data_IF_966744266867
#
_entry.id   IF_966744266867
#
_cell.length_a   1.000
_cell.length_b   1.000
_cell.length_c   1.000
_cell.angle_alpha   90.00
_cell.angle_beta   90.00
_cell.angle_gamma   90.00
#
_symmetry.space_group_name_H-M   'P 1'
#
loop_
_entity.id
_entity.type
_entity.pdbx_description
1 polymer ?
#
# COMPACT_ATOMS: atom_id res chain seq x y z
N UNK A 1 -14.50 1.28 -18.23
CA UNK A 1 -13.51 1.78 -17.26
C UNK A 1 -13.37 1.19 -15.70
N UNK A 2 -13.08 0.81 -14.71
CA UNK A 2 -12.97 0.33 -13.58
C UNK A 2 -13.32 1.69 -12.44
N UNK A 3 -14.35 1.73 -11.73
CA UNK A 3 -13.77 2.76 -10.46
C UNK A 3 -13.42 1.86 -9.69
N UNK A 4 -13.08 0.52 -9.18
CA UNK A 4 -13.02 -0.49 -8.08
C UNK A 4 -11.80 0.76 -7.92
N UNK A 5 -11.52 0.19 -6.54
CA UNK A 5 -10.12 0.77 -5.61
C UNK A 5 -9.00 -0.26 -5.64
N UNK A 6 -7.66 0.06 -5.93
CA UNK A 6 -6.64 -1.24 -5.27
C UNK A 6 -6.07 -0.10 -4.03
N UNK A 7 -5.79 -1.30 -2.97
CA UNK A 7 -5.00 -0.92 -2.31
C UNK A 7 -3.38 -0.59 -2.26
N UNK A 8 -2.35 0.15 -2.34
CA UNK A 8 -1.01 -0.12 -2.43
C UNK A 8 -0.60 0.25 -1.31
N UNK A 9 0.13 -0.92 -0.07
CA UNK A 9 0.56 -1.09 0.30
C UNK A 9 2.31 -0.43 0.69
N UNK A 10 2.76 -0.31 1.39
CA UNK A 10 4.67 0.59 0.96
C UNK A 10 5.27 -0.20 0.60
N UNK A 11 5.59 -1.13 0.42
CA UNK A 11 6.00 -2.40 -0.36
C UNK A 11 5.78 -2.31 -1.48
N UNK A 12 4.41 -1.76 -2.49
CA UNK A 12 4.17 -1.84 -3.95
C UNK A 12 4.87 -0.60 -4.24
N UNK A 13 4.71 0.66 -2.94
CA UNK A 13 4.71 1.80 -3.61
C UNK A 13 6.14 1.69 -3.95
N UNK A 14 6.98 1.65 -3.03
CA UNK A 14 8.74 1.53 -3.06
C UNK A 14 9.09 0.57 -4.29
N UNK A 15 8.62 -0.12 -4.65
CA UNK A 15 8.93 -0.85 -5.72
C UNK A 15 8.79 -0.33 -7.27
N UNK A 16 7.94 0.74 -7.02
CA UNK A 16 7.53 1.56 -8.19
C UNK A 16 8.97 2.84 -8.31
N UNK A 17 9.23 3.34 -7.12
CA UNK A 17 10.32 3.73 -6.81
C UNK A 17 11.46 3.64 -7.56
N UNK A 18 12.02 2.43 -7.09
CA UNK A 18 13.26 1.47 -7.24
C UNK A 18 12.74 0.19 -8.09
N UNK A 19 13.86 0.81 -9.07
CA UNK A 19 13.92 -0.74 -10.21
C UNK A 19 14.07 -1.92 -9.74
N UNK A 20 13.31 -2.58 -9.51
CA UNK A 20 13.56 -4.10 -8.93
C UNK A 20 12.81 -4.98 -9.92
N UNK A 21 13.39 -6.48 -9.51
CA UNK A 21 12.84 -7.05 -10.77
C UNK A 21 11.26 -7.63 -10.77
N UNK A 22 10.55 -7.14 -9.68
CA UNK A 22 8.80 -6.83 -10.34
C UNK A 22 8.43 -5.65 -10.50
N UNK A 23 9.13 -4.61 -10.64
CA UNK A 23 8.43 -3.63 -11.30
C UNK A 23 7.97 -3.50 -12.54
N UNK A 24 8.57 -4.03 -13.57
CA UNK A 24 7.88 -3.96 -14.65
C UNK A 24 6.52 -4.63 -14.44
N UNK A 25 6.35 -6.30 -14.13
CA UNK A 25 4.79 -6.47 -13.71
C UNK A 25 4.14 -5.70 -13.15
N UNK A 26 4.45 -5.06 -11.65
CA UNK A 26 3.58 -4.18 -10.79
C UNK A 26 3.20 -3.07 -12.22
N UNK A 27 3.83 -2.26 -12.83
CA UNK A 27 3.65 -1.45 -13.87
C UNK A 27 2.49 -1.29 -14.71
N UNK A 28 2.82 -2.33 -15.02
CA UNK A 28 1.79 -3.07 -15.53
C UNK A 28 0.27 -3.83 -15.50
N UNK A 29 0.36 -4.29 -14.50
CA UNK A 29 -0.91 -4.53 -13.46
C UNK A 29 -1.35 -3.38 -13.28
N UNK A 30 -0.95 -1.95 -13.01
CA UNK A 30 -1.41 -0.77 -12.51
C UNK A 30 -2.26 -0.20 -13.36
N UNK A 31 -1.43 -0.34 -14.75
CA UNK A 31 -2.30 0.19 -15.70
C UNK A 31 -4.38 -0.11 -15.76
N UNK A 32 -3.98 -1.45 -15.33
CA UNK A 32 -5.53 -1.63 -15.45
C UNK A 32 -6.77 -1.02 -14.07
N UNK A 33 -5.73 -0.26 -13.16
CA UNK A 33 -5.93 -0.02 -11.47
C UNK A 33 -5.70 1.44 -11.34
N UNK A 34 -6.53 2.19 -12.01
CA UNK A 34 -5.79 4.01 -11.96
C UNK A 34 -6.95 4.22 -10.46
N UNK A 35 -7.84 3.79 -9.67
CA UNK A 35 -7.88 4.48 -8.97
C UNK A 35 -7.54 3.54 -7.77
N UNK A 36 -6.13 4.20 -7.10
CA UNK A 36 -5.29 3.87 -6.05
C UNK A 36 -4.88 4.68 -4.84
N UNK A 37 -5.06 3.44 -4.02
CA UNK A 37 -5.23 4.56 -2.52
C UNK A 37 -4.15 3.70 -1.42
N UNK A 38 -3.69 4.24 -0.47
CA UNK A 38 -2.61 4.11 0.96
C UNK A 38 -2.85 5.09 1.51
N UNK A 39 -2.72 4.55 2.75
CA UNK A 39 -2.46 5.42 4.27
C UNK A 39 -1.66 6.51 4.06
N UNK A 40 -2.17 7.48 4.82
CA UNK A 40 -0.63 8.87 4.65
C UNK A 40 0.15 8.23 5.42
N UNK A 41 0.05 7.40 6.42
CA UNK A 41 1.49 6.65 7.34
C UNK A 41 2.53 6.18 6.26
N UNK A 42 1.83 5.75 5.10
CA UNK A 42 2.45 4.77 3.90
C UNK A 42 3.71 5.61 3.27
N UNK A 43 3.13 6.90 3.02
CA UNK A 43 3.25 8.07 2.58
C UNK A 43 4.97 8.72 3.54
N UNK A 44 4.58 8.32 4.49
CA UNK A 44 6.00 8.49 5.67
C UNK A 44 6.86 7.35 5.36
N UNK A 45 6.16 6.54 5.67
CA UNK A 45 6.87 4.78 5.36
C UNK A 45 8.44 5.29 4.17
N UNK A 46 7.41 5.68 2.85
CA UNK A 46 8.09 5.77 1.72
C UNK A 46 8.71 7.02 1.40
N UNK A 47 8.74 8.10 1.90
CA UNK A 47 9.75 8.98 2.48
C UNK A 47 11.16 8.89 2.46
N UNK A 48 10.78 8.20 3.87
CA UNK A 48 11.71 8.17 5.13
C UNK A 48 12.94 6.85 4.48
N UNK A 49 11.95 6.02 3.72
CA UNK A 49 13.32 4.93 2.62
C UNK A 49 13.84 5.83 1.88
N UNK A 50 13.49 6.86 0.75
CA UNK A 50 13.76 7.16 -0.40
C UNK A 50 14.89 8.34 0.08
N UNK A 51 14.51 8.94 1.41
CA UNK A 51 15.63 9.86 2.28
C UNK A 51 16.86 8.97 2.38
N UNK A 52 16.58 7.85 2.98
CA UNK A 52 17.73 7.11 3.82
C UNK A 52 18.81 6.66 2.22
N UNK A 53 18.32 7.01 0.93
CA UNK A 53 19.28 6.26 0.00
C UNK A 53 20.07 7.69 -0.32
N UNK A 54 19.56 8.83 -0.48
CA UNK A 54 20.23 10.19 -0.01
C UNK A 54 20.37 10.82 -0.97
N UNK A 55 19.77 10.96 -2.21
CA UNK A 55 19.71 10.64 -3.69
C UNK A 55 18.44 12.04 -4.16
N UNK A 56 18.69 13.00 -4.17
CA UNK A 56 17.66 13.96 -4.04
C UNK A 56 16.61 13.74 -5.54
N UNK A 57 17.63 12.92 -6.27
CA UNK A 57 15.98 12.25 -7.95
C UNK A 57 15.58 11.38 -7.81
N UNK A 58 15.99 10.33 -6.27
CA UNK A 58 15.52 9.77 -5.76
C UNK A 58 13.99 10.05 -4.80
N UNK A 59 14.13 10.84 -4.14
CA UNK A 59 13.33 11.80 -3.14
C UNK A 59 12.42 12.37 -4.16
N UNK A 60 12.72 13.04 -5.24
CA UNK A 60 11.80 13.79 -6.40
C UNK A 60 10.50 12.69 -7.23
N UNK A 61 11.80 11.60 -7.52
CA UNK A 61 10.74 10.60 -7.97
C UNK A 61 9.64 10.00 -7.46
N UNK A 62 9.93 9.63 -5.96
CA UNK A 62 8.94 9.30 -5.25
C UNK A 62 7.93 9.98 -4.44
N UNK A 63 7.61 11.10 -4.35
CA UNK A 63 7.18 12.24 -4.67
C UNK A 63 6.05 11.98 -5.72
N UNK A 64 6.49 11.99 -7.00
CA UNK A 64 5.75 12.17 -8.13
C UNK A 64 4.93 10.89 -8.30
N UNK A 65 5.62 9.96 -7.97
CA UNK A 65 4.53 8.60 -7.75
C UNK A 65 3.64 8.82 -6.70
N UNK A 66 3.91 9.21 -5.98
CA UNK A 66 2.72 9.50 -4.48
C UNK A 66 1.67 10.62 -4.99
N UNK A 67 2.20 11.31 -6.04
CA UNK A 67 0.64 12.44 -6.61
C UNK A 67 -0.10 11.15 -7.23
N UNK A 68 0.03 10.11 -7.85
CA UNK A 68 -0.83 9.67 -8.49
C UNK A 68 -1.46 8.45 -7.50
N UNK A 69 -1.04 8.81 -6.34
CA UNK A 69 -2.08 7.60 -4.63
C UNK A 69 -2.62 8.68 -4.40
N UNK A 70 -4.02 8.46 -4.21
CA UNK A 70 -4.48 9.03 -3.45
C UNK A 70 -4.64 8.49 -1.70
N UNK A 71 -4.18 9.60 -0.66
CA UNK A 71 -3.78 9.33 0.64
C UNK A 71 -4.84 9.27 1.67
N UNK A 72 -5.40 8.22 2.25
CA UNK A 72 -6.07 8.20 2.96
C UNK A 72 -5.64 8.13 4.53
N UNK A 73 -6.43 9.43 5.60
CA UNK A 73 -5.90 9.71 6.57
C UNK A 73 -6.04 8.34 7.40
N UNK A 74 -5.04 8.50 8.22
CA UNK A 74 -5.83 7.09 9.66
C UNK A 74 -6.13 7.64 10.73
N UNK A 75 -7.61 7.79 10.81
CA UNK A 75 -8.13 8.60 11.37
C UNK A 75 -8.55 7.60 13.04
N UNK A 76 -9.43 8.12 13.94
CA UNK A 76 -9.40 7.35 15.01
C UNK A 76 -9.98 6.11 14.62
N UNK A 77 -11.08 6.30 13.95
CA UNK A 77 -11.76 4.76 13.63
C UNK A 77 -11.17 4.04 13.18
N UNK A 78 -10.14 4.31 12.09
CA UNK A 78 -9.08 3.14 11.77
C UNK A 78 -8.04 2.61 12.67
N UNK A 79 -7.90 3.85 13.67
CA UNK A 79 -6.60 3.32 14.81
C UNK A 79 -7.04 2.17 15.29
N UNK A 80 -8.39 2.36 16.08
CA UNK A 80 -9.22 1.78 16.74
C UNK A 80 -9.23 0.43 16.24
N UNK A 81 -9.52 0.05 15.06
CA UNK A 81 -9.65 -0.49 14.20
C UNK A 81 -8.31 -2.03 13.89
N UNK A 82 -6.89 -1.16 13.85
CA UNK A 82 -5.76 -1.54 13.55
C UNK A 82 -5.75 -1.99 14.75
N UNK A 83 -6.07 -1.64 16.48
CA UNK A 83 -6.00 -1.91 17.38
C UNK A 83 -6.54 -3.38 17.77
N UNK A 84 -7.94 -3.75 17.11
CA UNK A 84 -8.55 -4.38 17.40
C UNK A 84 -8.51 -6.00 16.20
N UNK A 85 -7.35 -5.36 15.31
CA UNK A 85 -7.47 -6.75 14.19
C UNK A 85 -6.99 -8.24 14.91
N UNK A 86 -7.26 -9.35 14.73
CA UNK A 86 -7.52 -10.44 14.99
C UNK A 86 -6.49 -11.06 14.65
N UNK A 87 -5.04 -10.28 14.20
CA UNK A 87 -3.92 -11.09 13.35
C UNK A 87 -3.01 -9.93 14.68
N UNK A 88 -2.50 -10.77 15.92
CA UNK A 88 -1.93 -9.96 17.28
C UNK A 88 -0.16 -9.84 16.68
N UNK A 89 0.31 -10.73 15.99
CA UNK A 89 1.70 -10.36 16.03
C UNK A 89 2.22 -9.52 14.41
N UNK A 90 1.11 -8.55 14.09
CA UNK A 90 1.11 -8.20 12.79
C UNK A 90 1.83 -6.68 13.45
N UNK A 91 2.82 -6.15 12.90
CA UNK A 91 3.59 -5.01 13.11
C UNK A 91 2.19 -3.71 12.93
N UNK A 92 2.57 -2.79 13.41
CA UNK A 92 1.90 -1.66 14.09
C UNK A 92 1.69 -1.17 12.37
N UNK A 93 2.21 -0.22 11.47
CA UNK A 93 2.37 0.11 10.65
C UNK A 93 1.22 -1.04 9.69
N UNK A 94 1.76 -2.50 9.64
CA UNK A 94 1.33 -3.01 8.67
C UNK A 94 -0.41 -3.29 9.61
N UNK A 95 -0.54 -3.26 10.53
CA UNK A 95 -1.80 -3.26 11.29
C UNK A 95 -2.93 -2.00 10.32
N UNK A 96 -2.03 -0.89 10.43
CA UNK A 96 -2.99 0.18 9.81
C UNK A 96 -3.04 0.17 8.33
N UNK A 97 -2.21 -0.04 7.37
CA UNK A 97 -2.31 -0.72 6.29
C UNK A 97 -3.96 -1.33 6.05
N UNK A 98 -3.40 -2.79 6.63
CA UNK A 98 -4.90 -3.70 6.89
C UNK A 98 -6.23 -2.79 7.56
N UNK A 99 -5.93 -2.20 8.47
CA UNK A 99 -7.49 -1.55 8.71
C UNK A 99 -8.02 -0.54 7.86
N UNK A 100 -6.98 0.45 7.04
CA UNK A 100 -7.46 1.24 6.11
C UNK A 100 -7.59 0.50 5.04
N UNK A 101 -7.69 -0.74 4.20
CA UNK A 101 -7.83 -1.13 3.47
C UNK A 101 -9.05 -1.48 3.66
N UNK A 102 -9.28 -2.12 5.04
CA UNK A 102 -10.40 -3.46 5.45
C UNK A 102 -11.66 -2.26 5.36
N UNK A 103 -11.15 -0.50 5.84
CA UNK A 103 -12.30 0.12 5.78
C UNK A 103 -12.93 0.83 4.93
N UNK A 104 -12.65 0.45 3.27
CA UNK A 104 -13.10 0.36 2.15
C UNK A 104 -14.10 0.02 1.16
N UNK A 105 -14.36 -1.27 2.20
CA UNK A 105 -15.44 -2.27 2.13
C UNK A 105 -15.60 -3.01 1.04
N UNK A 106 -16.63 -2.73 0.44
CA UNK A 106 -16.98 -3.53 -0.92
C UNK A 106 -16.04 -2.74 -2.76
N UNK A 107 -15.88 -0.93 -2.16
CA UNK A 107 -14.94 -0.80 -2.86
C UNK A 107 -13.77 -1.17 -3.38
N UNK A 108 -13.72 -1.63 -2.36
CA UNK A 108 -12.05 -2.45 -2.70
C UNK A 108 -11.57 -3.72 -3.17
N UNK A 109 -11.59 -3.39 -4.37
CA UNK A 109 -10.85 -4.68 -5.29
C UNK A 109 -10.09 -5.48 -4.65
N UNK A 110 -9.06 -5.05 -3.77
CA UNK A 110 -8.02 -5.97 -3.23
C UNK A 110 -6.55 -4.99 -2.80
N UNK A 111 -5.68 -5.56 -2.47
CA UNK A 111 -4.75 -5.14 -1.94
C UNK A 111 -3.15 -5.69 -2.42
N UNK A 112 -2.59 -4.60 -3.49
CA UNK A 112 -0.98 -4.95 -3.39
C UNK A 112 0.21 -4.95 -2.91
N UNK A 113 0.56 -6.27 -2.35
CA UNK A 113 1.63 -6.02 -1.20
C UNK A 113 2.60 -7.42 -1.82
N UNK A 114 3.60 -6.24 -1.56
CA UNK A 114 4.89 -8.08 -1.81
C UNK A 114 5.30 -8.26 0.02
N UNK A 115 5.41 -7.65 0.76
CA UNK A 115 5.26 -8.17 2.58
C UNK A 115 4.65 -9.17 2.85
N UNK A 116 5.39 -10.30 3.00
CA UNK A 116 4.34 -11.76 3.09
C UNK A 116 3.72 -11.51 4.61
N UNK A 117 4.10 -11.09 5.60
CA UNK A 117 3.30 -10.94 6.37
C UNK A 117 2.01 -10.54 6.40
N UNK A 118 2.43 -9.02 5.71
CA UNK A 118 0.87 -8.29 5.71
C UNK A 118 -0.11 -9.09 4.60
N UNK A 119 0.84 -9.48 3.49
CA UNK A 119 -0.47 -10.47 2.44
C UNK A 119 -1.04 -11.49 3.44
N UNK A 120 -0.53 -12.54 4.15
CA UNK A 120 -0.92 -13.36 4.72
C UNK A 120 -2.13 -12.48 5.26
N UNK A 121 -1.93 -11.85 5.86
CA UNK A 121 -3.00 -11.28 7.04
C UNK A 121 -4.27 -10.76 6.49
N UNK A 122 -4.17 -9.94 5.35
CA UNK A 122 -4.83 -9.48 4.57
C UNK A 122 -6.04 -10.65 3.59
N UNK A 123 -4.87 -11.33 3.36
CA UNK A 123 -5.90 -12.84 2.91
C UNK A 123 -6.98 -13.56 3.95
N UNK A 124 -6.18 -13.48 4.92
CA UNK A 124 -6.74 -14.03 5.93
C UNK A 124 -8.05 -12.78 6.55
N UNK A 125 -7.92 -12.01 6.40
CA UNK A 125 -9.08 -11.23 6.45
C UNK A 125 -9.83 -11.17 5.31
N UNK A 126 -9.89 -11.96 4.06
CA UNK A 126 -10.71 -11.94 3.34
C UNK A 126 -10.36 -11.12 2.46
N UNK A 127 -9.43 -10.30 2.27
CA UNK A 127 -9.28 -9.58 0.90
C UNK A 127 -8.26 -10.13 -0.18
N UNK A 128 -8.61 -9.65 -1.41
CA UNK A 128 -8.02 -10.49 -2.67
C UNK A 128 -6.32 -9.48 -2.45
N UNK A 129 -5.17 -10.75 -2.75
CA UNK A 129 -4.24 -10.28 -2.54
C UNK A 129 -3.03 -10.04 -3.67
N UNK A 130 -2.69 -9.36 -4.32
CA UNK A 130 -1.71 -9.84 -5.27
C UNK A 130 -0.23 -8.97 -5.13
N UNK A 131 0.15 -9.55 -6.02
CA UNK A 131 1.95 -9.29 -5.93
C UNK A 131 2.44 -9.73 -6.74
N UNK A 132 2.38 -9.00 -8.29
CA UNK A 132 2.69 -8.89 -9.68
C UNK A 132 4.36 -9.03 -9.77
N UNK A 133 4.90 -10.38 -10.13
CA UNK A 133 6.13 -10.60 -10.54
C UNK A 133 6.97 -11.16 -11.99
#
# INVERSE_FOLDING_TARGET
MSEAIVYLASSAIIKLIFDEPETPALAEFLVEWPNRLCSTLGRVEVLRISRRVGDAVVTRHAREILTGVHLVRADEGILAAAAALEQPTLRTLDSIHLATALSLGPDLAGMVVYDRQLREAARAAGLNVWAPT
#
